data_IF_179319028142
#
_entry.id   IF_179319028142
#
_cell.length_a   1.000
_cell.length_b   1.000
_cell.length_c   1.000
_cell.angle_alpha   90.00
_cell.angle_beta   90.00
_cell.angle_gamma   90.00
#
_symmetry.space_group_name_H-M   'P 1'
#
loop_
_entity.id
_entity.type
_entity.pdbx_description
1 polymer ?
#
# COMPACT_ATOMS: atom_id res chain seq x y z
N UNK A 1 -1.18 33.04 -16.12
CA UNK A 1 -1.61 31.49 -15.48
C UNK A 1 -2.86 31.21 -14.81
N UNK A 2 -3.46 30.46 -15.12
CA UNK A 2 -5.33 30.26 -15.26
C UNK A 2 -5.26 28.44 -15.06
N UNK A 3 -5.40 28.11 -13.58
CA UNK A 3 -5.38 26.60 -13.28
C UNK A 3 -6.71 26.31 -13.50
N UNK A 4 -7.48 25.58 -14.07
CA UNK A 4 -9.02 24.69 -14.34
C UNK A 4 -7.95 23.00 -13.63
N UNK A 5 -9.14 23.25 -12.37
CA UNK A 5 -8.99 21.59 -11.80
C UNK A 5 -10.17 20.97 -12.65
N UNK A 6 -10.05 19.06 -12.78
CA UNK A 6 -10.98 18.52 -12.80
C UNK A 6 -10.94 17.27 -10.99
N UNK A 7 -11.38 16.77 -10.36
CA UNK A 7 -11.45 15.85 -9.21
C UNK A 7 -10.96 14.70 -9.52
N UNK A 8 -10.11 14.39 -8.94
CA UNK A 8 -9.47 13.07 -8.32
C UNK A 8 -8.01 12.69 -7.56
N UNK A 9 -7.81 12.86 -6.30
CA UNK A 9 -7.15 11.89 -5.93
C UNK A 9 -5.45 12.29 -5.86
N UNK A 10 -4.86 12.94 -6.78
CA UNK A 10 -3.20 13.22 -6.70
C UNK A 10 -2.69 14.16 -7.71
N UNK A 11 -2.35 15.19 -6.85
CA UNK A 11 -1.48 16.23 -7.55
C UNK A 11 -0.47 16.18 -8.60
N UNK A 12 -0.41 15.61 -9.94
CA UNK A 12 0.48 15.33 -11.14
C UNK A 12 0.61 16.60 -11.20
N UNK A 13 2.08 17.11 -11.00
CA UNK A 13 2.44 17.89 -11.64
C UNK A 13 3.58 17.15 -12.86
N UNK A 14 2.80 18.07 -13.86
CA UNK A 14 3.86 18.05 -15.08
C UNK A 14 4.63 19.09 -15.27
N UNK A 15 6.02 18.84 -14.97
CA UNK A 15 6.74 19.72 -15.11
C UNK A 15 7.54 20.12 -16.95
N UNK A 16 5.91 20.96 -17.06
CA UNK A 16 6.19 21.33 -18.47
C UNK A 16 7.64 22.59 -18.78
N UNK A 17 8.82 22.15 -18.79
CA UNK A 17 9.27 23.11 -19.37
C UNK A 17 9.38 24.07 -19.94
N UNK A 18 7.89 25.09 -20.09
CA UNK A 18 7.15 25.83 -21.08
C UNK A 18 8.44 27.22 -21.12
N UNK A 19 9.37 27.47 -22.15
CA UNK A 19 10.08 28.05 -22.42
C UNK A 19 9.21 29.29 -22.74
N UNK A 20 8.85 30.29 -22.16
CA UNK A 20 8.28 31.04 -22.31
C UNK A 20 8.12 32.45 -23.57
N UNK A 21 7.60 32.59 -24.46
CA UNK A 21 7.91 34.13 -24.93
C UNK A 21 9.42 34.79 -25.52
N UNK A 22 9.37 34.64 -26.86
CA UNK A 22 10.27 34.92 -27.65
C UNK A 22 9.35 36.19 -28.00
N UNK A 23 9.73 37.43 -27.33
CA UNK A 23 9.30 38.84 -27.67
C UNK A 23 10.61 39.78 -27.00
N UNK A 24 11.60 40.04 -27.34
CA UNK A 24 12.74 40.98 -27.26
C UNK A 24 11.99 42.29 -27.48
N UNK A 25 11.76 42.82 -26.80
CA UNK A 25 11.44 44.42 -26.86
C UNK A 25 12.76 44.90 -26.38
N UNK A 26 13.58 45.88 -27.43
CA UNK A 26 14.78 46.02 -26.99
C UNK A 26 14.51 47.83 -26.12
N UNK A 27 14.52 47.28 -24.53
CA UNK A 27 15.15 49.32 -23.90
C UNK A 27 16.55 48.73 -23.68
N UNK A 28 16.98 50.12 -24.42
CA UNK A 28 18.24 50.45 -24.40
C UNK A 28 19.38 50.72 -23.47
N UNK A 29 18.50 50.92 -22.08
CA UNK A 29 20.18 50.20 -21.30
C UNK A 29 19.85 49.42 -20.03
N UNK A 30 19.13 48.22 -20.85
CA UNK A 30 19.05 47.08 -19.74
C UNK A 30 20.48 46.02 -19.82
N UNK A 31 20.80 45.45 -19.02
CA UNK A 31 21.95 44.54 -19.18
C UNK A 31 21.41 43.16 -20.04
N UNK A 32 21.74 42.97 -21.20
CA UNK A 32 21.30 41.89 -21.64
C UNK A 32 21.58 40.51 -21.01
N UNK A 33 20.58 40.14 -20.58
CA UNK A 33 20.90 38.31 -19.68
C UNK A 33 21.17 37.11 -20.65
N UNK A 34 22.31 36.76 -20.65
CA UNK A 34 21.94 35.97 -21.51
C UNK A 34 21.41 34.36 -20.84
N UNK A 35 19.92 34.44 -21.27
CA UNK A 35 18.75 33.58 -20.72
C UNK A 35 19.00 31.76 -20.10
N UNK A 36 20.42 31.89 -21.22
CA UNK A 36 20.64 29.98 -20.56
C UNK A 36 21.91 30.12 -19.70
N UNK A 37 22.31 31.10 -19.38
CA UNK A 37 23.32 31.83 -17.80
C UNK A 37 22.88 32.54 -16.83
N UNK A 38 21.28 32.57 -16.41
CA UNK A 38 20.73 33.05 -15.48
C UNK A 38 20.70 32.03 -14.68
N UNK A 39 20.40 31.60 -13.39
CA UNK A 39 19.34 30.53 -11.95
C UNK A 39 18.19 31.42 -12.16
N UNK A 40 17.80 32.11 -13.35
CA UNK A 40 15.83 32.63 -13.04
C UNK A 40 15.66 33.88 -11.59
N UNK A 41 16.85 33.58 -11.06
CA UNK A 41 16.62 34.83 -9.75
C UNK A 41 16.50 36.38 -9.86
N UNK A 42 16.60 36.60 -11.36
CA UNK A 42 16.93 38.15 -11.75
C UNK A 42 19.04 38.62 -11.29
N UNK A 43 19.17 39.95 -12.03
CA UNK A 43 20.17 40.42 -11.60
C UNK A 43 20.71 40.63 -10.36
N UNK A 44 19.72 41.06 -9.47
CA UNK A 44 19.66 41.68 -8.22
C UNK A 44 20.36 40.42 -6.65
N UNK A 45 19.92 38.71 -7.19
CA UNK A 45 19.64 37.94 -6.62
C UNK A 45 20.62 36.98 -7.14
N UNK A 46 20.65 36.23 -8.23
CA UNK A 46 20.94 35.60 -9.40
C UNK A 46 22.40 35.83 -9.60
N UNK A 47 23.09 34.76 -10.54
CA UNK A 47 24.02 34.64 -10.60
C UNK A 47 24.15 35.16 -12.28
N UNK A 48 24.59 36.10 -12.89
CA UNK A 48 24.65 36.87 -13.96
C UNK A 48 25.82 36.73 -14.82
N UNK A 49 25.73 35.88 -16.05
CA UNK A 49 27.08 36.72 -16.87
C UNK A 49 27.35 37.87 -17.67
N UNK A 50 28.41 38.46 -16.88
CA UNK A 50 28.10 39.79 -17.48
C UNK A 50 28.27 39.43 -18.87
N UNK A 51 27.72 40.34 -19.86
CA UNK A 51 28.04 40.19 -21.35
C UNK A 51 28.83 41.41 -21.65
N UNK A 52 29.38 42.10 -20.79
CA UNK A 52 30.22 43.33 -21.07
C UNK A 52 31.98 42.73 -20.78
N UNK A 53 32.11 41.49 -20.04
CA UNK A 53 32.84 39.93 -20.15
C UNK A 53 32.68 39.13 -20.47
N UNK A 54 32.94 39.01 -21.52
CA UNK A 54 32.55 37.38 -22.25
C UNK A 54 33.81 36.41 -22.01
N UNK A 55 33.67 35.33 -21.86
CA UNK A 55 34.27 34.37 -21.49
C UNK A 55 34.39 33.59 -23.02
N UNK A 56 35.91 33.72 -23.80
CA UNK A 56 35.87 33.65 -24.91
C UNK A 56 36.71 31.61 -24.98
N UNK A 57 37.24 31.27 -23.92
CA UNK A 57 37.63 29.84 -23.68
C UNK A 57 36.20 29.10 -23.40
N UNK A 58 35.96 28.41 -24.74
CA UNK A 58 34.39 27.58 -24.87
C UNK A 58 34.41 26.50 -23.63
N UNK A 59 35.41 26.18 -23.07
CA UNK A 59 36.01 25.09 -21.79
C UNK A 59 35.27 25.72 -20.04
N UNK A 60 35.51 26.95 -20.53
CA UNK A 60 35.91 27.92 -19.29
C UNK A 60 34.23 28.13 -19.28
N UNK A 61 32.93 28.62 -20.67
CA UNK A 61 32.25 29.13 -20.63
C UNK A 61 31.26 27.74 -20.26
N UNK A 62 31.60 26.92 -20.65
CA UNK A 62 30.64 25.66 -20.73
C UNK A 62 31.00 25.08 -18.92
N UNK A 63 31.69 24.76 -18.47
CA UNK A 63 32.07 24.72 -16.67
C UNK A 63 31.62 25.65 -16.23
N UNK A 64 31.40 27.00 -16.52
CA UNK A 64 30.29 28.22 -15.86
C UNK A 64 29.08 27.86 -15.80
N UNK A 65 28.66 27.21 -17.53
CA UNK A 65 27.13 27.08 -17.52
C UNK A 65 26.82 25.92 -16.31
N UNK A 66 27.64 25.01 -16.11
CA UNK A 66 27.60 23.64 -15.91
C UNK A 66 27.11 23.28 -14.23
N UNK A 67 28.00 24.74 -13.27
CA UNK A 67 27.83 25.04 -12.43
C UNK A 67 26.48 26.06 -12.03
N UNK A 68 26.07 26.74 -12.90
CA UNK A 68 24.87 27.64 -12.90
C UNK A 68 23.76 26.97 -13.04
N UNK A 69 23.58 26.00 -13.80
CA UNK A 69 22.50 24.43 -13.98
C UNK A 69 22.30 23.65 -12.59
N UNK A 70 23.55 23.32 -12.78
CA UNK A 70 23.51 22.53 -11.10
C UNK A 70 23.58 22.97 -9.53
N UNK A 71 23.74 24.20 -9.35
CA UNK A 71 22.79 25.23 -8.34
C UNK A 71 21.12 25.06 -8.62
N UNK A 72 20.71 25.17 -9.59
CA UNK A 72 19.44 25.13 -10.16
C UNK A 72 18.58 24.02 -9.63
N UNK A 73 19.29 23.19 -9.97
CA UNK A 73 18.87 21.29 -10.16
C UNK A 73 19.07 21.26 -8.28
N UNK A 74 20.46 21.55 -7.72
CA UNK A 74 20.28 21.80 -6.28
C UNK A 74 18.91 22.23 -5.86
N UNK A 75 18.62 23.81 -6.26
CA UNK A 75 17.53 24.39 -5.75
C UNK A 75 16.14 23.44 -5.70
N UNK A 76 15.85 22.95 -6.70
CA UNK A 76 14.84 22.28 -7.32
C UNK A 76 14.83 20.62 -6.29
N UNK A 77 15.99 20.14 -5.84
CA UNK A 77 16.18 18.78 -5.37
C UNK A 77 15.83 19.06 -4.00
N UNK A 78 16.13 20.36 -3.28
CA UNK A 78 16.64 20.73 -2.44
C UNK A 78 14.86 20.73 -1.69
N UNK A 79 14.13 21.84 -2.54
CA UNK A 79 12.60 21.88 -2.67
C UNK A 79 11.66 20.59 -2.74
N UNK A 80 11.96 19.64 -3.12
CA UNK A 80 11.37 18.41 -3.57
C UNK A 80 11.65 17.39 -2.51
N UNK A 81 12.58 17.38 -1.66
CA UNK A 81 13.16 16.37 -0.80
C UNK A 81 12.69 16.97 0.25
N UNK A 82 12.58 18.27 0.88
CA UNK A 82 12.09 18.83 1.60
C UNK A 82 10.20 18.59 1.87
N UNK A 83 9.84 18.76 0.60
CA UNK A 83 8.28 18.70 0.97
C UNK A 83 7.92 17.16 0.89
N UNK A 84 9.02 16.37 0.69
CA UNK A 84 8.66 14.80 0.43
C UNK A 84 8.74 14.26 2.55
N UNK A 85 9.97 15.05 2.65
CA UNK A 85 10.31 15.00 4.18
C UNK A 85 9.22 15.18 5.21
N UNK A 86 8.81 16.37 4.47
CA UNK A 86 7.51 17.15 5.62
C UNK A 86 6.40 16.43 5.55
N UNK A 87 6.00 15.68 3.91
CA UNK A 87 5.07 14.68 4.22
C UNK A 87 5.02 13.54 4.89
N UNK A 88 6.00 12.93 4.77
CA UNK A 88 6.15 11.75 5.89
C UNK A 88 6.27 11.94 6.84
N UNK A 89 7.03 13.05 7.20
CA UNK A 89 6.67 12.50 9.04
C UNK A 89 5.74 13.62 9.28
N UNK A 90 4.58 14.07 8.29
CA UNK A 90 3.31 14.18 9.11
C UNK A 90 2.27 13.31 8.81
N UNK A 91 2.60 11.87 7.83
CA UNK A 91 1.90 11.16 8.17
C UNK A 91 2.41 10.06 9.08
N UNK A 92 3.73 9.84 9.25
CA UNK A 92 4.50 9.31 10.66
C UNK A 92 3.55 9.58 11.78
N UNK A 93 3.46 11.07 12.24
CA UNK A 93 3.35 11.55 13.62
C UNK A 93 1.90 11.42 13.49
N UNK A 94 0.25 11.49 12.13
CA UNK A 94 -0.45 10.82 12.59
C UNK A 94 -1.01 9.59 12.53
N UNK A 95 0.16 8.63 12.06
CA UNK A 95 -0.05 7.06 12.24
C UNK A 95 -0.02 6.89 13.70
N UNK A 96 1.60 7.48 14.23
CA UNK A 96 1.60 7.15 15.98
C UNK A 96 0.65 7.80 16.62
N UNK A 97 -0.11 9.08 16.45
CA UNK A 97 -1.26 9.62 17.14
C UNK A 97 -2.28 8.41 16.70
N UNK A 98 -2.79 7.70 16.13
CA UNK A 98 -3.76 6.85 16.05
C UNK A 98 -3.23 5.48 16.79
N UNK A 99 -2.27 5.43 16.91
CA UNK A 99 -1.57 3.56 17.50
C UNK A 99 -1.95 3.70 18.93
N UNK A 100 -2.33 4.45 19.68
CA UNK A 100 -2.88 4.02 20.64
C UNK A 100 -4.16 3.04 21.24
N UNK A 101 -4.72 3.56 20.03
CA UNK A 101 -6.22 3.04 19.68
C UNK A 101 -6.27 1.22 19.40
N UNK A 102 -4.89 1.36 18.76
CA UNK A 102 -4.88 -0.15 17.49
C UNK A 102 -4.79 -1.28 18.77
N UNK A 103 -4.35 -0.94 20.31
CA UNK A 103 -4.19 -1.69 21.26
C UNK A 103 -5.25 -2.04 21.84
N UNK A 104 -5.84 -1.14 22.28
CA UNK A 104 -7.53 -1.59 23.44
C UNK A 104 -8.59 -1.29 22.88
N UNK A 105 -8.88 -1.78 21.75
CA UNK A 105 -10.52 -2.43 21.64
C UNK A 105 -10.48 -3.96 21.25
N UNK A 106 -10.91 -4.61 22.09
CA UNK A 106 -11.41 -5.88 21.73
C UNK A 106 -12.61 -6.25 21.04
N UNK A 107 -13.29 -5.35 20.06
CA UNK A 107 -14.59 -4.90 19.54
C UNK A 107 -14.64 -4.07 17.80
N UNK A 108 -13.40 -4.03 17.68
CA UNK A 108 -13.28 -3.12 16.29
C UNK A 108 -12.17 -3.84 14.89
N UNK A 109 -12.19 -5.24 15.03
CA UNK A 109 -11.75 -5.98 13.93
C UNK A 109 -11.72 -5.52 12.75
N UNK A 110 -12.62 -5.51 12.25
CA UNK A 110 -12.93 -4.82 10.47
C UNK A 110 -12.61 -3.62 10.40
N UNK A 111 -13.03 -2.75 11.43
CA UNK A 111 -12.64 -1.33 10.88
C UNK A 111 -11.20 -0.81 11.51
N UNK A 112 -10.23 -1.81 12.33
CA UNK A 112 -8.61 -1.60 12.26
C UNK A 112 -7.86 -2.16 10.99
N UNK A 113 -8.78 -3.85 10.53
CA UNK A 113 -8.24 -4.22 9.37
C UNK A 113 -8.12 -3.27 8.04
N UNK A 114 -9.34 -2.57 8.08
CA UNK A 114 -9.43 -1.61 6.70
C UNK A 114 -8.32 -0.25 7.16
N UNK A 115 -8.22 0.56 8.13
CA UNK A 115 -7.64 1.42 8.68
C UNK A 115 -6.13 0.88 8.30
N UNK A 116 -5.34 0.01 8.74
CA UNK A 116 -4.08 -0.93 8.24
C UNK A 116 -3.87 -1.01 7.12
N UNK A 117 -5.03 -1.96 5.74
CA UNK A 117 -5.02 -1.89 4.89
C UNK A 117 -4.81 -0.44 3.87
N UNK A 118 -5.64 0.57 4.25
CA UNK A 118 -5.07 2.11 3.85
C UNK A 118 -3.92 2.32 4.15
N UNK A 119 -3.69 2.34 5.81
CA UNK A 119 -2.13 2.97 6.02
C UNK A 119 -0.83 2.13 5.19
N UNK A 120 -1.21 0.74 4.49
CA UNK A 120 -0.25 -0.18 4.03
C UNK A 120 -0.01 0.68 2.64
N UNK A 121 -1.18 0.60 1.79
CA UNK A 121 -1.43 1.55 0.48
C UNK A 121 -0.83 2.84 0.40
N UNK A 122 -0.85 3.88 1.32
CA UNK A 122 -0.38 4.89 1.62
C UNK A 122 1.40 5.15 1.73
N UNK A 123 1.93 4.13 2.20
CA UNK A 123 3.42 3.57 2.94
C UNK A 123 3.59 2.85 1.40
N UNK A 124 3.22 2.21 0.43
CA UNK A 124 3.61 1.67 -0.88
C UNK A 124 3.70 2.75 -2.25
N UNK A 125 2.56 3.66 -1.63
CA UNK A 125 2.59 4.77 -2.83
C UNK A 125 3.81 5.70 -2.34
N UNK A 126 4.02 5.63 -1.13
CA UNK A 126 5.33 7.08 -0.94
C UNK A 126 6.05 6.35 -1.03
N UNK A 127 6.44 4.90 -1.05
CA UNK A 127 7.58 3.99 -1.14
C UNK A 127 8.00 4.46 -2.94
N UNK A 128 7.16 4.02 -3.59
CA UNK A 128 7.16 4.17 -4.90
C UNK A 128 7.68 5.43 -5.46
N UNK A 129 7.14 6.43 -5.17
CA UNK A 129 7.38 7.95 -4.76
C UNK A 129 9.09 8.65 -4.86
N UNK A 130 8.95 7.95 -3.41
CA UNK A 130 10.79 8.14 -3.04
C UNK A 130 11.74 7.13 -3.75
N UNK A 131 11.64 6.00 -5.01
CA UNK A 131 12.21 5.33 -5.18
C UNK A 131 12.30 6.03 -6.90
N UNK A 132 11.42 6.62 -7.56
CA UNK A 132 11.24 7.20 -8.35
C UNK A 132 12.11 8.88 -8.53
N UNK A 133 12.19 9.99 -7.01
CA UNK A 133 13.14 10.45 -6.95
C UNK A 133 14.22 10.26 -6.86
N UNK A 134 14.51 9.00 -5.88
CA UNK A 134 16.07 8.70 -5.40
C UNK A 134 17.05 8.35 -6.71
N UNK A 135 15.77 7.72 -8.18
CA UNK A 135 16.76 7.03 -8.81
C UNK A 135 17.57 8.20 -9.75
N UNK A 136 16.82 9.18 -10.48
CA UNK A 136 17.14 10.44 -10.91
C UNK A 136 18.80 11.03 -10.29
N UNK A 137 18.32 11.57 -9.09
CA UNK A 137 19.22 12.18 -8.05
C UNK A 137 20.84 10.91 -8.09
N UNK A 138 20.62 9.94 -7.90
CA UNK A 138 21.84 8.99 -7.78
C UNK A 138 22.43 9.24 -9.71
N UNK A 139 21.63 9.07 -10.31
CA UNK A 139 22.65 8.75 -12.07
C UNK A 139 22.98 9.98 -11.39
N UNK A 140 22.38 11.74 -11.47
CA UNK A 140 23.00 12.76 -11.22
C UNK A 140 24.54 12.83 -10.62
N UNK A 141 24.38 11.90 -9.36
CA UNK A 141 25.00 12.23 -8.77
C UNK A 141 26.71 11.14 -9.07
N UNK A 142 26.28 9.89 -9.86
CA UNK A 142 27.47 9.42 -9.90
C UNK A 142 27.90 10.14 -11.47
N UNK A 143 27.43 10.46 -12.29
CA UNK A 143 27.26 11.36 -13.21
C UNK A 143 29.04 12.27 -13.12
N UNK A 144 28.13 12.88 -12.25
CA UNK A 144 29.86 14.01 -11.15
C UNK A 144 30.84 13.36 -11.25
N UNK A 145 30.37 12.19 -10.16
CA UNK A 145 31.31 11.21 -10.04
C UNK A 145 32.39 10.81 -10.83
N UNK A 146 31.82 10.45 -11.91
CA UNK A 146 32.70 10.31 -13.26
C UNK A 146 33.48 11.68 -13.59
N UNK A 147 32.64 12.88 -13.74
CA UNK A 147 33.58 14.21 -14.40
C UNK A 147 34.23 14.68 -13.30
N UNK A 148 34.32 14.06 -12.10
CA UNK A 148 35.61 14.36 -11.29
C UNK A 148 37.15 13.69 -11.83
N UNK A 149 36.65 12.60 -12.44
CA UNK A 149 37.72 11.74 -12.81
C UNK A 149 38.83 12.56 -14.08
N UNK A 150 37.74 13.29 -15.03
CA UNK A 150 37.73 13.91 -15.98
C UNK A 150 38.62 15.23 -15.75
N UNK A 151 38.62 15.96 -14.62
CA UNK A 151 38.45 17.33 -14.63
C UNK A 151 40.06 17.58 -15.06
N UNK A 152 40.92 16.82 -15.22
CA UNK A 152 42.35 17.01 -15.77
C UNK A 152 42.40 17.83 -17.35
N UNK A 153 41.35 17.30 -17.87
CA UNK A 153 40.77 18.03 -19.16
C UNK A 153 40.47 19.47 -18.99
N UNK A 154 40.55 20.32 -17.97
CA UNK A 154 40.66 21.69 -17.44
C UNK A 154 42.30 22.60 -17.09
N UNK A 155 42.66 21.34 -16.76
CA UNK A 155 44.00 21.74 -16.05
C UNK A 155 45.02 22.77 -16.76
N UNK A 156 44.82 23.07 -18.31
CA UNK A 156 45.58 24.02 -18.95
C UNK A 156 44.91 25.49 -18.86
N UNK A 157 43.85 25.52 -18.32
CA UNK A 157 43.40 26.76 -18.20
C UNK A 157 43.78 27.57 -17.06
N UNK A 158 44.43 28.45 -17.27
CA UNK A 158 44.82 29.57 -16.16
C UNK A 158 44.14 30.77 -15.77
N UNK A 159 42.55 30.45 -15.26
CA UNK A 159 41.99 31.26 -14.90
C UNK A 159 41.19 31.05 -13.55
N UNK A 160 41.39 32.00 -13.00
CA UNK A 160 41.47 31.73 -11.61
C UNK A 160 39.46 31.90 -11.04
N UNK A 161 38.69 32.10 -12.43
CA UNK A 161 37.09 32.34 -12.35
C UNK A 161 37.32 30.28 -12.62
N UNK A 162 38.02 29.74 -13.33
CA UNK A 162 37.53 28.60 -13.52
C UNK A 162 37.83 27.57 -12.08
N UNK A 163 38.92 27.98 -11.09
CA UNK A 163 38.86 27.05 -10.22
C UNK A 163 37.61 27.69 -9.20
N UNK A 164 37.55 29.06 -8.87
CA UNK A 164 36.13 28.99 -8.31
C UNK A 164 34.98 28.32 -8.57
N UNK A 165 34.85 28.74 -10.06
CA UNK A 165 33.75 27.57 -10.50
C UNK A 165 33.86 26.19 -9.80
N UNK A 166 34.70 25.32 -10.17
CA UNK A 166 35.43 24.52 -9.54
C UNK A 166 35.04 23.94 -8.05
N UNK A 167 35.39 24.69 -7.62
CA UNK A 167 35.01 24.91 -5.65
C UNK A 167 33.35 24.71 -5.51
N UNK A 168 32.62 25.78 -6.24
CA UNK A 168 31.27 25.82 -6.03
C UNK A 168 30.60 24.63 -6.46
N UNK A 169 30.89 24.03 -7.65
CA UNK A 169 30.68 22.62 -8.04
C UNK A 169 30.57 21.80 -7.02
N UNK A 170 32.29 21.25 -6.75
CA UNK A 170 31.86 20.29 -5.65
C UNK A 170 31.33 20.74 -4.98
N UNK A 171 30.99 22.16 -3.80
CA UNK A 171 29.89 22.02 -2.77
C UNK A 171 28.73 21.91 -2.99
N UNK A 172 27.81 22.20 -4.35
CA UNK A 172 26.65 22.09 -5.25
C UNK A 172 26.61 20.44 -4.81
N UNK A 173 27.69 19.62 -5.52
CA UNK A 173 27.78 18.62 -5.34
C UNK A 173 27.24 17.63 -4.30
N UNK A 174 28.43 17.77 -3.04
CA UNK A 174 27.80 17.36 -1.81
C UNK A 174 26.87 18.19 -0.55
N UNK A 175 26.39 19.33 -1.28
CA UNK A 175 24.80 19.40 -0.66
C UNK A 175 23.63 18.25 -1.92
N UNK A 176 24.14 18.00 -2.85
CA UNK A 176 23.38 16.74 -3.60
C UNK A 176 23.59 15.22 -3.11
N UNK A 177 24.70 15.16 -2.41
CA UNK A 177 24.84 13.61 -1.98
C UNK A 177 24.39 13.93 -0.47
N UNK A 178 24.29 14.30 0.35
CA UNK A 178 23.23 14.90 1.65
C UNK A 178 21.95 14.94 1.13
N UNK A 179 21.52 15.38 0.20
CA UNK A 179 19.63 14.94 -0.36
C UNK A 179 19.82 13.69 -0.89
N UNK A 180 20.49 12.96 -1.61
CA UNK A 180 20.46 11.74 -1.51
C UNK A 180 20.18 10.87 -0.45
N UNK A 181 21.68 11.10 0.51
CA UNK A 181 21.45 10.01 1.49
C UNK A 181 20.19 10.07 2.43
N UNK A 182 19.80 12.05 2.61
CA UNK A 182 18.08 11.75 3.24
C UNK A 182 17.37 10.83 2.28
N UNK A 183 16.96 11.34 1.29
CA UNK A 183 15.72 9.88 0.32
C UNK A 183 16.25 8.56 0.68
N UNK A 184 17.25 8.10 0.82
CA UNK A 184 17.76 7.32 1.14
C UNK A 184 17.14 6.56 2.79
N UNK A 185 17.66 7.59 4.04
CA UNK A 185 17.03 7.41 4.93
C UNK A 185 15.66 7.37 5.17
N UNK A 186 14.62 8.30 4.10
CA UNK A 186 13.54 8.17 3.97
C UNK A 186 13.28 6.71 3.94
N UNK A 187 13.63 6.46 3.00
CA UNK A 187 12.87 4.83 1.91
C UNK A 187 12.92 3.94 3.03
N UNK A 188 14.39 3.76 3.85
CA UNK A 188 14.89 3.24 5.05
C UNK A 188 13.51 3.04 5.99
N UNK A 189 12.96 4.17 6.50
CA UNK A 189 12.13 4.61 7.46
C UNK A 189 10.61 3.76 6.82
N UNK A 190 10.01 4.16 5.55
CA UNK A 190 8.90 3.50 4.88
C UNK A 190 9.42 1.97 4.74
N UNK A 191 10.29 1.18 4.34
CA UNK A 191 10.69 -0.10 4.20
C UNK A 191 10.45 -0.83 5.66
N UNK A 192 10.15 0.11 6.78
CA UNK A 192 10.65 -0.51 7.99
C UNK A 192 8.79 -0.61 8.54
N UNK A 193 8.61 0.73 8.55
CA UNK A 193 7.16 0.72 8.91
C UNK A 193 6.15 0.06 7.80
N UNK A 194 6.27 -0.60 6.53
CA UNK A 194 5.93 -1.38 5.97
C UNK A 194 5.74 -2.63 6.36
N UNK A 195 7.24 -3.26 7.08
CA UNK A 195 7.22 -4.58 8.08
C UNK A 195 5.98 -4.44 9.17
N UNK A 196 5.92 -3.23 10.20
CA UNK A 196 5.62 -2.89 10.76
C UNK A 196 3.97 -3.53 10.53
N UNK A 197 3.19 -2.56 9.50
CA UNK A 197 2.04 -2.63 8.94
C UNK A 197 1.52 -4.00 8.80
N UNK A 198 2.75 -4.88 7.99
CA UNK A 198 2.31 -6.55 7.35
C UNK A 198 2.27 -7.02 8.57
N UNK A 199 3.00 -6.92 9.69
CA UNK A 199 3.02 -7.64 10.91
C UNK A 199 1.58 -7.19 11.63
N UNK A 200 1.22 -6.26 11.98
CA UNK A 200 -0.04 -5.76 12.09
C UNK A 200 -1.21 -6.80 12.01
N UNK A 201 -1.35 -6.46 10.50
CA UNK A 201 -2.01 -7.18 9.61
C UNK A 201 -2.14 -8.51 9.91
N UNK A 202 -1.29 -9.28 9.81
CA UNK A 202 -1.11 -10.94 9.82
C UNK A 202 -2.00 -10.95 11.43
N UNK A 203 -1.68 -10.23 12.61
CA UNK A 203 -1.74 -10.12 14.14
C UNK A 203 -3.67 -9.94 14.42
N UNK A 204 -3.79 -9.20 13.43
CA UNK A 204 -6.07 -8.43 13.23
C UNK A 204 -6.16 -10.09 12.37
N UNK A 205 -5.73 -10.22 11.50
CA UNK A 205 -6.33 -11.68 11.12
C UNK A 205 -6.67 -12.97 11.65
N UNK A 206 -5.12 -13.18 12.48
CA UNK A 206 -5.14 -14.20 13.38
C UNK A 206 -6.56 -13.91 14.14
N UNK A 207 -6.45 -12.84 14.64
CA UNK A 207 -7.38 -12.67 16.06
C UNK A 207 -8.76 -12.55 15.15
N UNK A 208 -9.21 -12.13 14.22
CA UNK A 208 -10.20 -11.99 13.54
C UNK A 208 -10.38 -13.71 13.34
N UNK A 209 -9.88 -14.50 12.90
CA UNK A 209 -9.97 -16.21 12.71
C UNK A 209 -9.84 -16.40 13.83
N UNK A 210 -9.18 -16.13 14.89
CA UNK A 210 -9.84 -16.75 15.96
C UNK A 210 -11.26 -16.47 17.04
N UNK A 211 -11.96 -15.56 16.93
CA UNK A 211 -12.51 -14.81 16.92
C UNK A 211 -14.05 -15.10 16.19
N UNK A 212 -13.89 -16.16 15.11
CA UNK A 212 -14.57 -15.98 14.19
C UNK A 212 -14.90 -17.78 14.28
N UNK A 213 -13.85 -18.67 14.74
CA UNK A 213 -13.83 -19.82 15.48
C UNK A 213 -14.31 -19.74 16.33
N UNK A 214 -14.39 -19.12 17.59
CA UNK A 214 -14.93 -19.09 18.84
C UNK A 214 -16.99 -19.14 18.06
N UNK A 215 -16.94 -17.68 17.64
CA UNK A 215 -18.35 -18.06 17.11
C UNK A 215 -18.96 -19.01 16.08
N UNK A 216 -17.98 -20.01 15.67
CA UNK A 216 -18.01 -20.95 14.54
C UNK A 216 -18.90 -22.00 16.04
N UNK A 217 -18.09 -22.05 16.89
CA UNK A 217 -18.31 -23.10 17.83
C UNK A 217 -19.42 -22.75 18.70
N UNK A 218 -19.82 -21.42 18.97
CA UNK A 218 -20.86 -21.24 19.74
C UNK A 218 -22.46 -21.42 19.04
N UNK A 219 -21.93 -21.46 17.33
CA UNK A 219 -23.18 -21.18 16.45
C UNK A 219 -23.39 -22.94 16.24
N UNK A 220 -22.41 -23.55 16.36
CA UNK A 220 -22.59 -25.38 16.48
C UNK A 220 -23.47 -25.79 17.55
N UNK A 221 -22.91 -25.20 18.64
CA UNK A 221 -23.65 -25.45 19.96
C UNK A 221 -24.98 -25.09 20.10
N UNK A 222 -25.25 -24.03 19.50
CA UNK A 222 -26.85 -23.75 19.56
C UNK A 222 -27.62 -24.57 18.65
N UNK A 223 -27.01 -24.75 17.57
CA UNK A 223 -27.47 -25.49 15.94
C UNK A 223 -27.83 -27.19 16.97
N UNK A 224 -26.85 -27.35 17.53
CA UNK A 224 -27.06 -28.78 18.76
C UNK A 224 -28.21 -29.02 19.76
N UNK A 225 -27.98 -28.05 20.24
CA UNK A 225 -29.17 -27.57 21.00
C UNK A 225 -30.86 -27.37 20.31
N UNK A 226 -30.82 -26.50 19.43
CA UNK A 226 -31.81 -26.58 18.51
C UNK A 226 -32.59 -27.93 17.79
N UNK A 227 -31.55 -28.79 17.21
CA UNK A 227 -31.59 -29.83 16.66
C UNK A 227 -32.27 -30.94 18.10
N UNK A 228 -31.82 -30.64 18.98
CA UNK A 228 -32.41 -31.42 20.47
C UNK A 228 -33.85 -31.37 20.47
N UNK A 229 -34.47 -30.11 20.77
CA UNK A 229 -35.33 -29.48 20.66
C UNK A 229 -36.69 -29.28 19.73
N UNK A 230 -36.24 -29.67 18.28
CA UNK A 230 -37.23 -30.38 17.31
C UNK A 230 -36.98 -31.86 17.20
N UNK A 231 -35.95 -32.58 17.66
CA UNK A 231 -36.94 -34.04 17.94
C UNK A 231 -37.81 -33.87 19.55
N UNK A 232 -37.58 -33.14 20.06
CA UNK A 232 -38.99 -32.99 21.21
C UNK A 232 -39.88 -32.66 20.88
N UNK A 233 -40.10 -31.69 19.95
CA UNK A 233 -41.37 -31.16 19.64
C UNK A 233 -42.11 -31.77 18.20
N UNK A 234 -41.12 -32.27 17.31
CA UNK A 234 -41.61 -32.86 16.32
C UNK A 234 -42.92 -34.09 16.25
N UNK A 235 -42.93 -35.51 17.69
CA UNK A 235 -43.35 -35.96 17.88
C UNK A 235 -44.74 -34.95 17.92
N UNK A 236 -45.05 -34.50 18.92
CA UNK A 236 -46.08 -33.63 19.55
C UNK A 236 -46.98 -32.68 18.07
N UNK A 237 -46.11 -32.27 17.20
CA UNK A 237 -46.71 -31.83 15.72
C UNK A 237 -46.96 -32.71 15.20
N UNK A 238 -46.35 -34.11 14.32
CA UNK A 238 -47.00 -34.76 14.15
C UNK A 238 -48.49 -35.41 14.51
N UNK A 239 -47.98 -35.72 15.28
CA UNK A 239 -50.02 -35.89 15.76
C UNK A 239 -50.88 -35.32 16.24
N UNK A 240 -50.73 -33.98 16.17
CA UNK A 240 -51.92 -32.74 16.32
C UNK A 240 -51.68 -32.76 14.83
N UNK A 241 -51.02 -32.79 13.81
CA UNK A 241 -50.89 -32.80 12.67
C UNK A 241 -52.27 -33.55 12.14
N UNK A 242 -51.70 -35.22 12.68
CA UNK A 242 -52.12 -36.22 12.47
C UNK A 242 -53.87 -36.40 12.82
N UNK A 243 -53.60 -36.38 14.28
CA UNK A 243 -55.29 -36.08 14.87
C UNK A 243 -56.48 -34.86 14.38
N UNK A 244 -55.77 -33.65 14.58
CA UNK A 244 -56.44 -32.56 14.20
C UNK A 244 -57.13 -32.42 12.17
N UNK A 245 -56.17 -33.16 11.47
CA UNK A 245 -56.69 -33.74 9.81
C UNK A 245 -57.94 -33.77 9.95
N UNK A 246 -58.93 -33.21 8.74
CA UNK A 246 -60.35 -33.57 8.54
C UNK A 246 -60.93 -35.05 8.29
N UNK A 247 -59.52 -35.61 7.24
CA UNK A 247 -59.78 -36.85 6.52
C UNK A 247 -59.11 -37.44 7.44
N UNK A 248 -59.78 -38.85 7.66
CA UNK A 248 -58.96 -40.23 8.24
C UNK A 248 -57.77 -41.06 7.57
N UNK A 249 -56.82 -40.09 7.66
CA UNK A 249 -55.78 -40.84 6.45
C UNK A 249 -55.61 -42.36 6.99
N UNK A 250 -55.82 -42.77 7.96
CA UNK A 250 -55.67 -43.96 8.55
C UNK A 250 -56.76 -44.58 9.44
N UNK A 251 -57.60 -45.54 9.08
CA UNK A 251 -58.75 -46.33 9.73
C UNK A 251 -58.45 -46.04 11.51
N UNK A 252 -57.78 -45.43 12.33
CA UNK A 252 -57.70 -45.23 13.64
C UNK A 252 -59.10 -44.73 14.39
N UNK A 253 -59.65 -44.92 15.22
CA UNK A 253 -60.32 -44.41 15.95
C UNK A 253 -60.00 -42.87 16.92
N UNK A 254 -60.38 -42.26 16.66
CA UNK A 254 -60.08 -40.49 17.24
C UNK A 254 -60.18 -40.33 18.92
N UNK A 255 -59.48 -41.20 19.83
CA UNK A 255 -59.70 -40.91 21.13
C UNK A 255 -58.24 -40.42 21.64
N UNK A 256 -58.88 -39.72 22.97
CA UNK A 256 -57.83 -38.87 23.60
C UNK A 256 -56.42 -40.25 24.14
N UNK A 257 -57.22 -40.93 24.46
CA UNK A 257 -56.18 -42.46 24.42
C UNK A 257 -55.15 -43.23 23.69
N UNK A 258 -55.58 -42.57 22.27
CA UNK A 258 -54.90 -43.24 21.03
C UNK A 258 -53.82 -42.08 20.75
N UNK A 259 -54.27 -40.70 20.92
CA UNK A 259 -53.31 -39.92 20.83
C UNK A 259 -52.25 -39.87 21.60
N UNK A 260 -52.63 -39.97 22.63
CA UNK A 260 -51.37 -40.62 23.94
C UNK A 260 -50.26 -41.65 23.39
N UNK A 261 -50.84 -42.66 23.33
CA UNK A 261 -50.19 -43.66 22.40
C UNK A 261 -49.28 -43.64 21.10
N UNK A 262 -50.29 -42.70 20.39
CA UNK A 262 -49.42 -42.51 19.29
C UNK A 262 -48.20 -41.05 19.45
N UNK A 263 -48.19 -40.20 20.69
CA UNK A 263 -46.90 -39.35 20.51
C UNK A 263 -46.00 -40.46 21.82
N UNK A 264 -46.15 -41.51 22.49
CA UNK A 264 -45.36 -42.33 23.15
C UNK A 264 -44.83 -43.11 21.90
N UNK A 265 -45.43 -44.02 20.91
CA UNK A 265 -44.40 -44.46 19.85
C UNK A 265 -43.70 -43.54 18.84
N UNK A 266 -44.41 -42.25 18.21
CA UNK A 266 -43.61 -41.41 17.75
C UNK A 266 -42.21 -40.79 18.64
N UNK A 267 -42.37 -40.71 20.10
CA UNK A 267 -41.45 -40.44 21.00
C UNK A 267 -40.24 -41.36 20.53
N UNK A 268 -40.63 -42.74 20.55
CA UNK A 268 -39.47 -43.68 20.78
C UNK A 268 -38.81 -43.74 19.05
N UNK A 269 -40.10 -44.26 18.25
CA UNK A 269 -39.70 -44.45 16.57
C UNK A 269 -38.39 -43.25 16.31
N UNK A 270 -38.74 -41.77 16.24
CA UNK A 270 -38.00 -40.65 15.82
C UNK A 270 -36.52 -40.90 16.38
N UNK A 271 -35.98 -40.91 17.22
CA UNK A 271 -34.57 -40.68 17.75
C UNK A 271 -34.20 -42.38 17.03
N UNK A 272 -34.86 -43.69 17.13
CA UNK A 272 -34.52 -44.53 16.21
C UNK A 272 -34.03 -44.26 15.03
N UNK A 273 -35.07 -43.98 14.43
CA UNK A 273 -35.00 -43.67 12.88
C UNK A 273 -33.89 -42.37 12.85
N UNK A 274 -33.39 -41.30 13.51
CA UNK A 274 -32.21 -40.27 13.49
C UNK A 274 -31.19 -41.46 13.38
N UNK A 275 -31.16 -42.13 14.92
CA UNK A 275 -29.80 -42.98 14.64
C UNK A 275 -29.49 -43.95 14.07
N UNK A 276 -30.36 -44.55 12.96
CA UNK A 276 -30.54 -45.27 11.87
C UNK A 276 -29.53 -44.37 10.75
N UNK A 277 -30.40 -43.16 10.43
CA UNK A 277 -30.14 -42.52 9.25
C UNK A 277 -28.70 -41.87 9.59
N UNK A 278 -28.01 -41.44 10.75
CA UNK A 278 -26.98 -41.46 11.08
C UNK A 278 -25.63 -42.26 10.72
N UNK A 279 -26.36 -43.59 11.07
CA UNK A 279 -25.51 -44.79 10.93
C UNK A 279 -24.90 -45.13 9.41
N UNK A 280 -26.28 -44.94 8.65
CA UNK A 280 -25.95 -44.93 7.10
C UNK A 280 -25.13 -43.84 6.07
N UNK A 281 -25.97 -42.32 6.89
CA UNK A 281 -24.81 -41.12 6.41
C UNK A 281 -23.29 -41.37 6.71
N UNK A 282 -22.89 -41.97 8.10
CA UNK A 282 -21.66 -41.86 7.97
C UNK A 282 -20.67 -43.09 7.62
N UNK A 283 -21.52 -44.42 7.01
CA UNK A 283 -21.54 -45.26 5.70
C UNK A 283 -21.34 -45.30 4.52
N UNK A 284 -22.36 -43.93 4.29
CA UNK A 284 -21.89 -43.07 2.82
C UNK A 284 -20.91 -42.36 2.14
N UNK A 285 -20.47 -41.87 3.71
CA UNK A 285 -18.87 -41.01 3.10
C UNK A 285 -18.04 -41.59 3.59
N UNK A 286 -17.82 -42.93 4.35
CA UNK A 286 -16.67 -43.96 4.62
C UNK A 286 -16.81 -44.53 2.96
N UNK A 287 -17.75 -44.88 2.62
CA UNK A 287 -18.23 -45.67 1.06
C UNK A 287 -17.58 -44.53 -0.07
N UNK A 288 -18.10 -43.56 -0.30
CA UNK A 288 -18.10 -42.23 -1.30
C UNK A 288 -16.41 -41.99 -1.26
N UNK A 289 -15.73 -41.98 0.10
CA UNK A 289 -14.20 -41.26 0.47
C UNK A 289 -13.64 -42.84 -1.08
N UNK A 290 -13.91 -44.03 -0.37
CA UNK A 290 -13.24 -45.17 -1.16
C UNK A 290 -13.19 -45.23 -2.67
N UNK A 291 -14.44 -44.73 -3.05
CA UNK A 291 -15.00 -44.85 -4.35
C UNK A 291 -14.33 -43.82 -5.32
N UNK A 292 -14.59 -42.83 -4.74
CA UNK A 292 -14.18 -40.95 -5.43
C UNK A 292 -12.97 -40.26 -4.76
N UNK A 293 -11.98 -41.05 -3.70
CA UNK A 293 -11.23 -40.23 -2.96
C UNK A 293 -10.12 -41.01 -3.81
N UNK A 294 -10.05 -41.69 -4.92
CA UNK A 294 -8.53 -42.53 -5.45
C UNK A 294 -8.89 -41.56 -6.82
N UNK A 295 -9.00 -40.99 -7.12
CA UNK A 295 -8.74 -39.82 -8.20
C UNK A 295 -8.04 -38.56 -7.89
N UNK A 296 -6.67 -38.74 -7.13
CA UNK A 296 -5.98 -37.27 -7.57
C UNK A 296 -4.79 -37.82 -7.99
N UNK A 297 -4.85 -37.63 -9.80
CA UNK A 297 -3.31 -38.01 -9.96
C UNK A 297 -2.41 -37.34 -10.07
N UNK A 298 -1.04 -37.90 -9.53
CA UNK A 298 -0.07 -36.61 -9.82
C UNK A 298 0.66 -35.92 -8.91
N UNK A 299 1.49 -36.23 -7.62
CA UNK A 299 2.20 -35.85 -7.33
C UNK A 299 3.63 -35.96 -8.25
N UNK A 300 3.37 -35.39 -9.28
CA UNK A 300 5.36 -35.30 -10.11
C UNK A 300 5.36 -33.57 -10.28
N UNK A 301 5.98 -32.82 -9.22
CA UNK A 301 7.00 -32.53 -9.56
C UNK A 301 8.07 -31.60 -8.51
N UNK A 302 9.26 -32.62 -7.71
CA UNK A 302 10.17 -31.48 -6.69
C UNK A 302 11.10 -32.00 -6.95
N UNK A 303 11.83 -30.75 -8.07
CA UNK A 303 13.18 -30.78 -8.20
C UNK A 303 14.20 -30.59 -7.29
N UNK A 304 14.82 -31.79 -6.96
CA UNK A 304 16.26 -31.28 -5.94
C UNK A 304 16.97 -30.18 -6.48
N UNK A 305 17.54 -29.30 -5.29
CA UNK A 305 18.64 -28.36 -5.36
C UNK A 305 19.87 -28.61 -5.62
N UNK A 306 20.16 -27.97 -7.07
CA UNK A 306 22.12 -27.82 -7.19
C UNK A 306 22.60 -26.34 -6.73
#
# INVERSE_FOLDING_TARGET
MRVKIPVDGFKTYLLEFHMPFLTLQPDDDDVQEDYNGTDGNGPEEGIVINASEPIWDARAYWLRVVDLRMRIIHKEWKYLVMNMELQVKAWMRAWESRNPLLWQTETLGNKQREQAEELLKQTLQTMILLRLMSKPLTLTVQAFARFDGDKSYFSDIDDDRVAATFDSLYETFDRLVVLQNKLESLQLSCDNTERIIQLLMVAIGNQLNSETQAHTHEANKVNLDTNKLFLVTTPFVLALQYFGAEKDIFSFERNPRTFSYAICILFCALPILTYCLSLLNQRWDDFSKRIFGKAEPGDDQNPTPV
#
